data_IF_457436324548
#
_entry.id   IF_457436324548
#
_cell.length_a   1.000
_cell.length_b   1.000
_cell.length_c   1.000
_cell.angle_alpha   90.00
_cell.angle_beta   90.00
_cell.angle_gamma   90.00
#
_symmetry.space_group_name_H-M   'P 1'
#
loop_
_entity.id
_entity.type
_entity.pdbx_description
1 polymer ?
#
# COMPACT_ATOMS: atom_id res chain seq x y z
N UNK A 1 40.46 -16.87 -20.31
CA UNK A 1 39.33 -17.32 -19.37
C UNK A 1 40.37 -16.11 -17.79
N UNK A 2 39.24 -14.80 -17.36
CA UNK A 2 39.56 -13.82 -16.67
C UNK A 2 38.47 -14.41 -15.12
N UNK A 3 39.43 -14.87 -14.52
CA UNK A 3 39.14 -15.40 -12.95
C UNK A 3 38.57 -14.04 -12.49
N UNK A 4 37.10 -14.56 -12.38
CA UNK A 4 36.05 -13.21 -11.68
C UNK A 4 35.97 -13.52 -10.00
N UNK A 5 36.71 -13.99 -9.74
CA UNK A 5 36.69 -14.60 -7.96
C UNK A 5 37.27 -13.21 -7.16
N UNK A 6 38.12 -12.13 -7.66
CA UNK A 6 38.48 -11.46 -7.18
C UNK A 6 38.35 -10.09 -6.63
N UNK A 7 36.74 -9.50 -7.09
CA UNK A 7 36.28 -8.59 -7.23
C UNK A 7 35.21 -8.43 -6.11
N UNK A 8 34.71 -9.36 -5.55
CA UNK A 8 33.61 -9.57 -4.20
C UNK A 8 34.15 -8.22 -3.00
N UNK A 9 35.09 -8.30 -2.88
CA UNK A 9 36.05 -7.19 -1.93
C UNK A 9 35.85 -6.09 -2.09
N UNK A 10 35.79 -5.35 -3.97
CA UNK A 10 35.78 -4.36 -4.03
C UNK A 10 34.64 -3.30 -3.91
N UNK A 11 33.21 -4.27 -3.16
CA UNK A 11 31.99 -3.41 -3.06
C UNK A 11 31.87 -3.17 -2.06
N UNK A 12 32.35 -1.78 -1.57
CA UNK A 12 32.27 -1.41 -0.21
C UNK A 12 30.91 -0.80 0.23
N UNK A 13 29.80 -1.03 -0.94
CA UNK A 13 28.40 -0.97 -0.67
C UNK A 13 27.70 -2.18 -0.50
N UNK A 14 28.11 -3.22 -0.70
CA UNK A 14 27.51 -4.57 -0.94
C UNK A 14 27.03 -5.06 0.64
N UNK A 15 26.11 -5.38 1.25
CA UNK A 15 25.72 -6.47 2.37
C UNK A 15 26.43 -7.67 2.36
N UNK A 16 26.68 -7.87 3.65
CA UNK A 16 27.54 -9.19 3.84
C UNK A 16 26.70 -10.03 3.77
N UNK A 17 26.75 -11.29 3.72
CA UNK A 17 25.85 -12.70 3.64
C UNK A 17 24.82 -12.49 4.74
N UNK A 18 25.31 -12.38 5.94
CA UNK A 18 24.69 -11.97 7.13
C UNK A 18 23.65 -11.01 7.19
N UNK A 19 24.40 -10.11 6.66
CA UNK A 19 23.33 -8.59 6.28
C UNK A 19 21.91 -8.95 5.59
N UNK A 20 22.38 -9.20 4.41
CA UNK A 20 21.53 -9.93 3.29
C UNK A 20 19.72 -10.58 3.30
N UNK A 21 20.97 -11.81 4.52
CA UNK A 21 19.50 -12.80 5.32
C UNK A 21 19.10 -12.07 6.54
N UNK A 22 19.41 -11.58 7.06
CA UNK A 22 19.19 -10.32 7.97
C UNK A 22 17.80 -9.65 6.99
N UNK A 23 18.07 -8.79 6.37
CA UNK A 23 17.32 -7.82 5.91
C UNK A 23 16.35 -8.55 4.55
N UNK A 24 16.06 -10.00 4.39
CA UNK A 24 15.68 -10.51 4.02
C UNK A 24 14.48 -11.18 4.95
N UNK A 25 14.87 -11.60 5.74
CA UNK A 25 13.55 -12.05 7.01
C UNK A 25 12.69 -10.34 7.63
N UNK A 26 13.77 -9.54 7.55
CA UNK A 26 12.88 -8.01 8.01
C UNK A 26 11.85 -7.88 6.65
N UNK A 27 12.54 -7.87 5.55
CA UNK A 27 11.70 -7.88 4.37
C UNK A 27 10.25 -8.26 4.55
N UNK A 28 10.05 -10.19 4.49
CA UNK A 28 9.31 -10.73 5.00
C UNK A 28 8.57 -10.05 5.92
N UNK A 29 8.87 -10.23 7.69
CA UNK A 29 8.44 -10.13 8.44
C UNK A 29 7.34 -8.68 8.00
N UNK A 30 8.10 -7.37 7.34
CA UNK A 30 7.21 -6.41 7.57
C UNK A 30 6.37 -6.64 6.50
N UNK A 31 6.09 -7.63 5.14
CA UNK A 31 5.07 -7.72 4.44
C UNK A 31 3.84 -8.64 4.48
N UNK A 32 4.77 -9.29 6.04
CA UNK A 32 3.44 -10.16 6.54
C UNK A 32 2.59 -9.37 7.57
N UNK A 33 3.15 -8.09 8.06
CA UNK A 33 2.71 -7.07 9.43
C UNK A 33 1.72 -6.14 8.36
N UNK A 34 2.24 -5.80 7.06
CA UNK A 34 1.62 -5.04 6.27
C UNK A 34 0.26 -5.54 5.39
N UNK A 35 0.40 -6.88 5.00
CA UNK A 35 -0.89 -7.62 4.95
C UNK A 35 -2.07 -8.01 5.93
N UNK A 36 -1.32 -8.23 6.81
CA UNK A 36 -2.13 -8.24 8.68
C UNK A 36 -2.64 -6.67 8.81
N UNK A 37 -2.26 -5.98 8.64
CA UNK A 37 -2.87 -4.53 8.74
C UNK A 37 -3.97 -4.24 7.83
N UNK A 38 -3.41 -4.29 6.66
CA UNK A 38 -4.82 -4.05 5.61
C UNK A 38 -5.72 -4.80 5.67
N UNK A 39 -5.68 -6.22 6.14
CA UNK A 39 -6.75 -7.05 6.32
C UNK A 39 -7.57 -7.14 8.14
N UNK A 40 -6.78 -6.25 8.33
CA UNK A 40 -7.54 -5.64 10.22
C UNK A 40 -8.23 -4.44 9.82
N UNK A 41 -7.91 -3.73 8.83
CA UNK A 41 -7.90 -2.38 8.57
C UNK A 41 -9.23 -1.76 6.89
N UNK A 42 -10.47 -2.33 7.21
CA UNK A 42 -11.42 -2.24 5.95
C UNK A 42 -11.37 -0.66 5.45
N UNK A 43 -11.49 0.39 6.39
CA UNK A 43 -11.22 1.48 6.17
C UNK A 43 -10.30 2.05 5.25
N UNK A 44 -8.92 0.82 5.32
CA UNK A 44 -8.37 1.60 3.79
C UNK A 44 -8.53 0.93 2.77
N UNK A 45 -9.04 0.03 2.21
CA UNK A 45 -9.47 -0.39 1.19
C UNK A 45 -10.93 -0.27 0.75
N UNK A 46 -11.67 0.78 1.46
CA UNK A 46 -12.68 1.24 1.04
C UNK A 46 -12.44 3.09 0.56
N UNK A 47 -11.22 3.36 1.40
CA UNK A 47 -10.89 4.57 1.02
C UNK A 47 -10.06 4.94 -0.47
N UNK A 48 -8.90 3.57 -0.65
CA UNK A 48 -8.58 3.47 -1.86
C UNK A 48 -9.63 3.08 -3.06
N UNK A 49 -10.08 2.04 -2.65
CA UNK A 49 -11.22 2.38 -3.91
C UNK A 49 -12.59 3.07 -4.45
N UNK A 50 -12.90 3.73 -3.25
CA UNK A 50 -13.38 5.23 -3.74
C UNK A 50 -12.60 6.17 -4.29
N UNK A 51 -11.52 6.55 -3.98
CA UNK A 51 -10.50 7.21 -4.56
C UNK A 51 -10.71 7.07 -6.38
N UNK A 52 -10.14 6.11 -6.73
CA UNK A 52 -9.76 5.11 -7.58
C UNK A 52 -11.16 5.26 -8.39
N UNK A 53 -12.53 4.87 -7.82
CA UNK A 53 -13.75 5.04 -8.58
C UNK A 53 -13.67 6.12 -9.14
N UNK A 54 -13.89 7.47 -8.29
CA UNK A 54 -13.87 9.03 -8.60
C UNK A 54 -12.83 9.83 -9.36
N UNK A 55 -11.29 8.58 -9.70
CA UNK A 55 -10.19 9.09 -10.71
C UNK A 55 -10.94 8.75 -12.18
N UNK A 56 -11.71 7.39 -11.98
CA UNK A 56 -11.87 6.84 -13.25
C UNK A 56 -13.30 7.35 -13.67
N UNK A 57 -14.40 7.96 -12.89
CA UNK A 57 -15.15 8.57 -13.53
C UNK A 57 -15.09 9.91 -13.52
N UNK A 58 -14.21 11.11 -12.99
CA UNK A 58 -14.06 12.36 -13.54
C UNK A 58 -12.68 12.57 -13.91
N UNK A 59 -11.72 11.65 -14.13
CA UNK A 59 -10.44 11.11 -15.49
C UNK A 59 -9.55 12.93 -15.06
N UNK A 60 -9.40 13.43 -13.93
CA UNK A 60 -8.88 14.44 -13.60
C UNK A 60 -7.40 14.37 -14.49
N UNK A 61 -7.10 15.74 -15.11
CA UNK A 61 -6.07 16.34 -16.01
C UNK A 61 -4.80 16.04 -14.96
N UNK A 62 -4.58 16.67 -13.95
CA UNK A 62 -3.56 16.31 -12.63
C UNK A 62 -3.80 15.70 -11.93
N UNK A 63 -3.61 14.15 -11.54
CA UNK A 63 -4.26 13.21 -10.47
C UNK A 63 -3.30 13.39 -9.32
N UNK A 64 -1.96 14.28 -9.01
CA UNK A 64 -1.58 14.29 -8.00
C UNK A 64 -2.14 15.38 -7.18
N UNK A 65 -3.02 16.44 -7.60
CA UNK A 65 -3.46 17.79 -7.44
C UNK A 65 -4.55 17.41 -6.77
N UNK A 66 -5.58 16.35 -7.78
CA UNK A 66 -6.67 15.34 -7.59
C UNK A 66 -6.65 14.43 -5.80
N UNK A 67 -5.44 14.10 -6.01
CA UNK A 67 -5.34 13.23 -4.88
C UNK A 67 -5.16 13.92 -3.56
N UNK A 68 -4.13 15.25 -3.79
CA UNK A 68 -4.21 16.26 -2.59
C UNK A 68 -5.37 16.48 -1.75
N UNK A 69 -6.09 17.24 -2.91
CA UNK A 69 -7.54 17.55 -2.67
C UNK A 69 -8.65 16.85 -1.88
N UNK A 70 -8.57 15.44 -2.59
CA UNK A 70 -9.12 14.21 -2.19
C UNK A 70 -8.82 13.55 -0.71
N UNK A 71 -7.57 13.19 -0.31
CA UNK A 71 -7.10 13.12 0.49
C UNK A 71 -7.02 14.11 2.29
N UNK A 72 -6.94 15.57 1.65
CA UNK A 72 -7.10 16.39 2.61
C UNK A 72 -8.09 17.00 3.20
N UNK A 73 -9.39 16.38 2.81
CA UNK A 73 -10.93 16.72 2.96
C UNK A 73 -11.04 16.51 4.45
N UNK A 74 -11.30 17.29 5.23
CA UNK A 74 -11.36 16.80 6.58
C UNK A 74 -12.49 15.83 7.15
N UNK A 75 -13.58 15.83 5.96
CA UNK A 75 -14.68 14.69 6.35
C UNK A 75 -14.25 13.64 5.54
N UNK A 76 -13.70 13.53 4.62
CA UNK A 76 -12.98 11.85 4.69
C UNK A 76 -13.52 11.22 5.41
N UNK A 77 -12.87 10.94 6.81
CA UNK A 77 -13.12 10.23 7.51
C UNK A 77 -14.52 10.20 8.04
N UNK A 78 -15.17 11.17 8.12
CA UNK A 78 -16.91 10.95 8.46
C UNK A 78 -17.63 10.05 7.52
N UNK A 79 -16.90 10.67 5.83
CA UNK A 79 -17.88 9.75 4.81
C UNK A 79 -17.00 7.87 4.68
N UNK A 80 -16.23 7.92 4.90
CA UNK A 80 -16.06 6.09 4.72
C UNK A 80 -16.46 5.83 5.42
N UNK A 81 -16.18 6.00 7.03
CA UNK A 81 -16.73 5.32 8.37
C UNK A 81 -18.01 5.44 8.53
N UNK A 82 -18.78 5.83 7.49
CA UNK A 82 -20.41 6.02 7.12
C UNK A 82 -20.42 4.67 5.97
N UNK A 83 -19.54 4.45 5.07
CA UNK A 83 -19.82 3.51 3.88
C UNK A 83 -19.56 2.09 4.92
N UNK A 84 -18.98 1.78 6.22
CA UNK A 84 -18.35 0.80 6.62
C UNK A 84 -19.39 0.26 7.78
N UNK A 85 -20.19 1.32 7.92
CA UNK A 85 -21.19 1.04 8.57
C UNK A 85 -22.79 -0.30 8.16
N UNK A 86 -22.56 0.05 6.77
CA UNK A 86 -23.58 -0.55 5.87
C UNK A 86 -24.49 0.23 5.85
N UNK A 87 -25.26 0.30 4.59
CA UNK A 87 -26.63 0.14 3.84
C UNK A 87 -27.21 -0.49 4.09
N UNK A 88 -28.73 -0.68 5.11
CA UNK A 88 -29.22 -1.81 5.58
C UNK A 88 -30.39 -2.33 4.41
N UNK A 89 -29.68 -1.90 2.99
CA UNK A 89 -30.41 -2.17 1.89
C UNK A 89 -30.03 -3.05 0.96
N UNK A 90 -28.90 -4.28 1.40
CA UNK A 90 -27.96 -5.29 0.51
C UNK A 90 -28.65 -6.51 1.47
N UNK A 91 -29.77 -7.11 2.29
CA UNK A 91 -30.31 -8.05 2.22
C UNK A 91 -30.06 -8.77 1.46
N UNK A 92 -29.22 -9.33 0.46
CA UNK A 92 -30.05 -9.93 -0.67
C UNK A 92 -30.39 -11.34 -0.04
N UNK A 93 -31.85 -11.22 -0.03
CA UNK A 93 -32.46 -12.30 -0.61
C UNK A 93 -32.52 -13.46 -1.42
N UNK A 94 -31.25 -14.32 -1.22
CA UNK A 94 -31.67 -15.83 -2.37
C UNK A 94 -32.65 -16.05 -0.77
#
# INVERSE_FOLDING_TARGET
>A
MADKRGLEKLDFGALSIEQQQQLRQFKINTRINNEKYLREHPETEALISDFLRDVFLKRPTDIREYAADYFTDPNLGLIIGSKLQGDPADTGTD
#
